data_IF_687152372693
#
_entry.id   IF_687152372693
#
_cell.length_a   1.000
_cell.length_b   1.000
_cell.length_c   1.000
_cell.angle_alpha   90.00
_cell.angle_beta   90.00
_cell.angle_gamma   90.00
#
_symmetry.space_group_name_H-M   'P 1'
#
loop_
_entity.id
_entity.type
_entity.pdbx_description
1 polymer ?
#
# COMPACT_ATOMS: atom_id res chain seq x y z
N UNK A 1 10.84 37.66 36.02
CA UNK A 1 11.90 36.16 36.08
C UNK A 1 10.93 35.09 35.46
N UNK A 2 9.73 34.95 35.44
CA UNK A 2 8.80 34.23 34.44
C UNK A 2 8.49 34.65 33.10
N UNK A 3 8.29 35.98 32.70
CA UNK A 3 8.40 36.38 31.43
C UNK A 3 9.52 35.50 30.20
N UNK A 4 10.84 35.38 30.56
CA UNK A 4 11.93 34.72 30.11
C UNK A 4 11.47 32.96 29.90
N UNK A 5 11.11 32.98 30.57
CA UNK A 5 10.78 31.21 30.51
C UNK A 5 9.17 31.33 29.59
N UNK A 6 8.37 31.85 30.16
CA UNK A 6 6.94 32.04 28.75
C UNK A 6 7.83 32.27 26.99
N UNK A 7 8.49 32.90 27.16
CA UNK A 7 8.94 33.02 25.68
C UNK A 7 9.82 31.88 25.04
N UNK A 8 10.61 31.40 26.19
CA UNK A 8 11.56 29.99 26.01
C UNK A 8 10.34 28.90 25.36
N UNK A 9 9.49 28.94 26.10
CA UNK A 9 8.19 27.89 26.31
C UNK A 9 7.47 27.91 24.60
N UNK A 10 7.21 29.48 24.31
CA UNK A 10 6.23 29.53 23.01
C UNK A 10 7.12 29.25 21.83
N UNK A 11 8.91 29.46 22.13
CA UNK A 11 9.30 29.32 21.11
C UNK A 11 9.41 27.46 20.72
N UNK A 12 9.56 26.88 21.77
CA UNK A 12 9.38 25.26 21.53
C UNK A 12 8.15 24.47 20.68
N UNK A 13 7.03 25.21 21.07
CA UNK A 13 5.74 25.22 20.63
C UNK A 13 5.78 25.13 18.98
N UNK A 14 6.72 26.25 18.90
CA UNK A 14 6.66 26.33 17.44
C UNK A 14 7.62 25.77 16.48
N UNK A 15 6.59 24.76 14.90
CA UNK A 15 7.37 24.62 14.81
C UNK A 15 7.82 22.96 14.60
N UNK A 16 6.59 21.97 14.31
CA UNK A 16 6.48 20.76 13.56
C UNK A 16 5.48 20.56 12.85
N UNK A 17 5.69 21.86 11.55
CA UNK A 17 4.29 21.60 10.49
C UNK A 17 5.46 20.84 9.92
N UNK A 18 4.65 19.28 9.36
CA UNK A 18 4.76 18.68 8.73
C UNK A 18 4.30 19.66 7.25
N UNK A 19 5.54 18.93 6.77
CA UNK A 19 5.10 19.67 5.17
C UNK A 19 4.59 18.67 4.38
N UNK A 20 3.15 18.71 3.56
CA UNK A 20 2.84 17.37 2.45
C UNK A 20 3.82 18.03 1.73
N UNK A 21 4.13 16.82 0.70
CA UNK A 21 5.06 16.79 -0.64
C UNK A 21 3.92 17.23 -1.40
N UNK A 22 4.77 18.26 -2.19
CA UNK A 22 4.39 18.65 -2.94
C UNK A 22 3.33 17.74 -4.43
N UNK A 23 3.51 16.33 -4.16
CA UNK A 23 3.05 15.25 -5.36
C UNK A 23 1.87 14.87 -4.29
N UNK A 24 1.45 14.93 -3.34
CA UNK A 24 0.22 14.74 -2.63
C UNK A 24 -0.91 16.57 -2.67
N UNK A 25 -1.88 16.54 -3.73
CA UNK A 25 -2.90 17.19 -3.55
C UNK A 25 -3.78 17.11 -2.37
N UNK A 26 -3.62 18.30 -1.48
CA UNK A 26 -4.56 18.70 -0.34
C UNK A 26 -5.87 18.70 -0.89
N UNK A 27 -6.61 17.99 -0.01
CA UNK A 27 -8.00 18.08 -0.31
C UNK A 27 -8.71 18.44 1.01
N UNK A 28 -9.67 20.02 1.17
CA UNK A 28 -10.38 20.68 2.04
C UNK A 28 -11.51 19.44 2.41
N UNK A 29 -11.36 19.46 3.96
CA UNK A 29 -12.78 18.68 3.76
C UNK A 29 -14.10 19.26 3.86
N UNK A 30 -14.12 20.67 3.50
CA UNK A 30 -15.53 21.13 3.74
C UNK A 30 -15.46 21.40 2.16
N UNK A 31 -14.94 20.87 1.16
CA UNK A 31 -14.75 20.70 -0.45
C UNK A 31 -16.18 20.11 -0.74
N UNK A 32 -17.09 20.85 -1.75
CA UNK A 32 -18.02 20.24 -2.42
C UNK A 32 -17.72 18.93 -3.07
N UNK A 33 -16.82 18.97 -3.59
CA UNK A 33 -16.32 18.39 -4.99
C UNK A 33 -15.19 17.12 -4.11
N UNK A 34 -15.21 17.01 -3.01
CA UNK A 34 -14.53 16.25 -2.22
C UNK A 34 -13.74 15.02 -3.09
N UNK A 35 -14.46 14.17 -3.90
CA UNK A 35 -14.50 12.75 -4.14
C UNK A 35 -13.46 12.62 -5.25
N UNK A 36 -13.44 14.02 -6.34
CA UNK A 36 -12.86 14.57 -7.54
C UNK A 36 -11.51 14.53 -6.98
N UNK A 37 -11.82 15.76 -5.89
CA UNK A 37 -10.12 15.78 -5.33
C UNK A 37 -9.18 14.62 -4.53
N UNK A 38 -9.63 14.42 -4.42
CA UNK A 38 -8.99 12.66 -3.69
C UNK A 38 -8.62 11.96 -4.64
N UNK A 39 -9.47 11.99 -6.27
CA UNK A 39 -9.45 11.11 -7.61
C UNK A 39 -8.18 11.65 -7.64
N UNK A 40 -8.01 13.20 -8.28
CA UNK A 40 -6.73 13.48 -8.32
C UNK A 40 -5.71 13.59 -7.60
N UNK A 41 -5.73 13.42 -6.49
CA UNK A 41 -4.67 13.39 -5.97
C UNK A 41 -4.15 12.35 -5.58
N UNK A 42 -4.77 10.82 -5.88
CA UNK A 42 -4.47 9.91 -6.28
C UNK A 42 -3.88 9.35 -7.72
N UNK A 43 -4.48 10.26 -8.86
CA UNK A 43 -3.42 10.63 -9.51
C UNK A 43 -2.18 11.24 -10.00
N UNK A 44 -1.95 11.78 -9.13
CA UNK A 44 -0.57 12.53 -8.95
C UNK A 44 0.02 11.57 -8.22
N UNK A 45 -0.57 10.86 -6.67
CA UNK A 45 0.38 10.49 -6.55
C UNK A 45 1.07 9.34 -6.91
N UNK A 46 0.45 8.62 -7.92
CA UNK A 46 0.23 7.14 -8.52
C UNK A 46 1.94 7.06 -8.75
N UNK A 47 2.55 8.33 -10.00
CA UNK A 47 3.72 8.05 -10.11
C UNK A 47 4.55 7.87 -9.11
N UNK A 48 4.67 8.56 -7.64
CA UNK A 48 5.66 8.19 -6.57
C UNK A 48 5.28 6.92 -6.11
N UNK A 49 4.21 6.06 -5.97
CA UNK A 49 4.10 4.80 -5.76
C UNK A 49 4.78 3.83 -6.49
N UNK A 50 5.15 4.65 -7.81
CA UNK A 50 5.44 3.72 -8.70
C UNK A 50 6.86 3.46 -8.44
N UNK A 51 7.68 4.79 -8.22
CA UNK A 51 9.15 5.35 -7.58
C UNK A 51 9.52 4.63 -6.70
N UNK A 52 8.37 4.32 -5.25
CA UNK A 52 8.69 4.65 -4.23
C UNK A 52 8.88 5.78 -3.25
N UNK A 53 8.36 5.58 -1.77
CA UNK A 53 8.76 6.81 -1.23
C UNK A 53 10.06 6.19 -0.16
N UNK A 54 10.99 6.52 -0.66
CA UNK A 54 11.71 5.59 0.67
C UNK A 54 12.03 6.28 2.05
N UNK A 55 11.74 7.55 1.96
CA UNK A 55 11.46 8.66 3.15
C UNK A 55 10.42 8.33 4.52
N UNK A 56 9.59 7.49 3.80
CA UNK A 56 8.40 6.94 4.91
C UNK A 56 8.07 5.42 4.62
N UNK A 57 9.29 4.98 4.51
CA UNK A 57 9.11 2.88 3.81
C UNK A 57 8.14 2.46 2.67
N UNK A 58 7.23 3.66 2.17
CA UNK A 58 6.58 3.06 1.49
C UNK A 58 7.76 2.40 -0.31
N UNK A 59 7.47 1.15 -0.20
CA UNK A 59 7.84 0.18 -0.97
C UNK A 59 7.56 0.71 -2.75
N UNK A 60 7.90 0.81 -3.67
CA UNK A 60 7.68 0.72 -5.19
C UNK A 60 6.34 -0.55 -5.27
N UNK A 61 4.78 0.15 -5.98
CA UNK A 61 4.10 -0.53 -6.16
C UNK A 61 4.57 -1.56 -7.74
N UNK A 62 5.71 -1.44 -8.45
CA UNK A 62 5.52 -2.03 -9.49
C UNK A 62 7.18 -2.40 -9.79
N UNK A 63 7.46 -3.70 -9.66
CA UNK A 63 6.81 -4.18 -9.00
C UNK A 63 6.41 -4.29 -7.72
N UNK A 64 5.89 -4.69 -7.06
CA UNK A 64 5.41 -4.92 -5.55
C UNK A 64 5.91 -5.99 -4.84
N UNK A 65 6.79 -6.24 -3.90
CA UNK A 65 8.12 -6.96 -3.62
C UNK A 65 7.04 -7.74 -1.84
N UNK A 66 6.73 -8.82 -1.78
CA UNK A 66 6.55 -9.35 -0.52
C UNK A 66 7.70 -10.52 -0.49
N UNK A 67 7.88 -10.45 0.81
CA UNK A 67 9.02 -11.19 1.03
C UNK A 67 8.80 -12.86 1.22
N UNK A 68 7.65 -12.90 1.95
CA UNK A 68 7.08 -14.46 2.51
C UNK A 68 5.79 -14.15 2.92
N UNK A 69 5.01 -15.11 2.44
CA UNK A 69 3.75 -14.95 2.35
C UNK A 69 2.92 -16.65 3.00
N UNK A 70 2.72 -16.79 4.03
CA UNK A 70 1.63 -18.12 4.05
C UNK A 70 0.44 -18.38 3.52
N UNK A 71 0.58 -19.26 2.61
CA UNK A 71 -0.49 -19.44 1.53
C UNK A 71 -1.53 -20.66 2.59
N UNK A 72 -0.71 -21.54 2.25
CA UNK A 72 -1.69 -22.52 3.30
C UNK A 72 -1.07 -22.78 4.72
N UNK A 73 -1.55 -22.71 5.78
CA UNK A 73 -1.07 -23.40 7.13
C UNK A 73 -2.08 -24.24 7.84
N UNK A 74 -1.81 -26.00 7.73
CA UNK A 74 -2.54 -27.00 7.90
C UNK A 74 -1.85 -27.94 8.64
N UNK A 75 -2.16 -28.57 9.39
CA UNK A 75 -1.17 -29.60 10.35
C UNK A 75 -0.79 -30.81 9.79
N UNK A 76 -1.02 -30.95 8.52
CA UNK A 76 -0.96 -31.71 7.62
C UNK A 76 0.02 -31.00 6.06
N UNK A 77 -0.46 -29.84 6.60
CA UNK A 77 -0.28 -29.39 4.88
C UNK A 77 0.92 -27.64 5.09
N UNK A 78 1.92 -27.43 4.43
CA UNK A 78 2.15 -26.14 4.79
C UNK A 78 2.72 -25.60 3.54
N UNK A 79 2.34 -24.51 3.27
CA UNK A 79 2.76 -23.64 1.94
C UNK A 79 3.40 -22.59 2.22
N UNK A 80 4.30 -22.05 2.00
CA UNK A 80 4.98 -21.12 2.10
C UNK A 80 5.64 -20.51 0.69
N UNK A 81 4.81 -19.31 -0.08
CA UNK A 81 5.50 -18.21 -0.97
C UNK A 81 6.46 -17.43 -0.55
N UNK A 82 7.72 -17.27 -1.10
CA UNK A 82 8.99 -16.53 -0.93
C UNK A 82 9.00 -16.19 -2.24
N UNK A 83 10.06 -14.34 -2.21
CA UNK A 83 9.84 -13.68 -3.28
C UNK A 83 9.32 -13.02 -4.08
N UNK A 84 7.57 -13.11 -3.62
CA UNK A 84 6.65 -12.92 -4.07
C UNK A 84 6.84 -11.51 -5.11
N UNK A 85 6.76 -11.53 -6.25
CA UNK A 85 6.63 -10.04 -6.96
C UNK A 85 5.12 -9.77 -7.73
N UNK A 86 4.50 -8.62 -7.56
CA UNK A 86 2.98 -8.65 -7.81
C UNK A 86 3.72 -7.59 -8.93
N UNK A 87 3.37 -7.94 -10.51
CA UNK A 87 3.52 -6.62 -11.12
C UNK A 87 2.11 -6.22 -11.57
N UNK A 88 1.49 -5.16 -12.73
CA UNK A 88 0.77 -4.20 -13.19
C UNK A 88 -0.22 -3.53 -12.16
N UNK A 89 0.54 -4.08 -10.63
CA UNK A 89 -0.48 -2.89 -9.64
C UNK A 89 -0.66 -1.18 -9.91
N UNK A 90 0.22 -0.48 -10.75
CA UNK A 90 0.16 0.51 -11.54
C UNK A 90 -0.98 0.45 -12.28
N UNK A 91 -0.98 -0.20 -13.04
CA UNK A 91 -2.68 -0.29 -14.01
C UNK A 91 -3.87 -0.11 -13.51
N UNK A 92 -4.15 0.50 -12.23
CA UNK A 92 -5.33 0.51 -11.90
C UNK A 92 -6.07 0.84 -12.53
N UNK A 93 -7.33 1.07 -12.28
CA UNK A 93 -8.52 2.22 -12.89
C UNK A 93 -9.79 2.19 -11.75
N UNK A 94 -9.54 3.16 -11.45
CA UNK A 94 -10.97 3.77 -10.48
C UNK A 94 -12.09 3.75 -11.10
N UNK A 95 -12.78 3.41 -10.86
CA UNK A 95 -14.20 3.39 -11.48
C UNK A 95 -15.29 3.95 -10.95
N UNK A 96 -15.15 3.74 -9.11
CA UNK A 96 -15.70 5.06 -8.18
C UNK A 96 -15.00 5.09 -7.17
N UNK A 97 -15.55 6.27 -6.49
CA UNK A 97 -14.30 6.46 -5.42
C UNK A 97 -15.58 7.43 -4.53
N UNK A 98 -15.84 7.19 -3.22
CA UNK A 98 -16.52 8.34 -2.51
C UNK A 98 -16.04 8.27 -0.99
N UNK A 99 -16.26 9.56 -0.71
CA UNK A 99 -15.59 9.43 1.04
C UNK A 99 -16.54 10.13 1.61
N UNK A 100 -16.96 9.41 2.73
CA UNK A 100 -17.83 9.67 4.14
C UNK A 100 -16.76 10.05 5.11
N UNK A 101 -17.14 11.68 5.22
CA UNK A 101 -16.11 12.38 6.42
C UNK A 101 -16.39 11.99 7.80
N UNK A 102 -18.07 11.99 7.89
CA UNK A 102 -18.44 11.90 9.18
C UNK A 102 -18.40 10.33 9.63
N UNK A 103 -18.51 9.50 8.71
CA UNK A 103 -18.30 7.35 8.86
C UNK A 103 -17.16 7.68 9.18
N UNK A 104 -16.28 8.32 8.20
CA UNK A 104 -14.88 8.04 8.27
C UNK A 104 -14.90 6.60 7.23
N UNK A 105 -15.35 6.85 5.98
CA UNK A 105 -15.68 5.76 5.26
C UNK A 105 -15.31 6.15 3.89
N UNK A 106 -14.28 4.89 3.30
CA UNK A 106 -13.85 5.43 2.08
C UNK A 106 -14.32 4.11 1.04
N UNK A 107 -15.49 4.43 0.15
CA UNK A 107 -15.67 3.50 -0.42
C UNK A 107 -14.77 3.72 -1.79
N UNK A 108 -14.87 2.88 -2.23
CA UNK A 108 -14.07 2.75 -3.98
C UNK A 108 -13.64 1.07 -4.43
N UNK A 109 -14.32 1.58 -5.87
CA UNK A 109 -14.09 0.55 -6.54
C UNK A 109 -13.18 0.92 -7.65
N UNK A 110 -12.21 -0.97 -7.73
CA UNK A 110 -11.30 -0.82 -8.36
C UNK A 110 -11.08 -1.87 -9.13
N UNK A 111 -10.35 -1.76 -10.46
CA UNK A 111 -9.68 -3.12 -10.90
C UNK A 111 -8.09 -2.77 -11.90
N UNK A 112 -7.45 -3.93 -12.33
CA UNK A 112 -6.64 -3.79 -12.88
C UNK A 112 -6.99 -4.30 -14.46
N UNK A 113 -6.51 -4.08 -15.65
CA UNK A 113 -6.90 -4.87 -16.91
C UNK A 113 -5.57 -5.88 -16.83
N UNK A 114 -4.84 -6.27 -16.11
CA UNK A 114 -3.73 -6.53 -16.34
C UNK A 114 -3.22 -7.41 -14.22
N UNK A 115 -2.58 -8.27 -14.61
CA UNK A 115 -2.37 -8.93 -13.09
C UNK A 115 -1.06 -10.06 -13.17
N UNK A 116 0.14 -10.16 -12.96
CA UNK A 116 0.97 -11.10 -12.99
C UNK A 116 1.81 -11.28 -11.52
N UNK A 117 1.83 -12.31 -10.98
CA UNK A 117 2.24 -12.74 -9.96
C UNK A 117 3.72 -13.82 -9.81
N UNK A 118 4.91 -13.51 -9.28
CA UNK A 118 5.74 -14.33 -9.83
C UNK A 118 5.72 -14.93 -8.24
N UNK A 119 6.27 -15.86 -8.15
CA UNK A 119 5.93 -16.78 -6.85
C UNK A 119 6.97 -18.13 -6.55
N UNK A 120 8.28 -18.15 -5.88
CA UNK A 120 9.03 -19.45 -5.84
C UNK A 120 7.79 -19.55 -4.21
N UNK A 121 7.91 -21.05 -4.00
CA UNK A 121 7.09 -21.73 -3.15
C UNK A 121 7.77 -22.73 -2.67
N UNK A 122 7.86 -23.20 -1.36
CA UNK A 122 7.88 -23.92 -0.22
C UNK A 122 6.64 -24.94 0.31
N UNK A 123 6.73 -26.42 -0.62
CA UNK A 123 5.18 -27.01 -0.01
C UNK A 123 5.84 -28.32 0.79
N UNK A 124 5.11 -28.31 2.06
CA UNK A 124 5.86 -29.35 2.82
C UNK A 124 4.28 -29.96 3.30
N UNK A 125 4.60 -31.45 2.96
CA UNK A 125 2.96 -32.43 3.28
C UNK A 125 3.40 -33.50 4.13
N UNK A 126 2.42 -33.77 5.16
CA UNK A 126 3.30 -34.66 6.29
C UNK A 126 1.84 -35.82 6.24
N UNK A 127 2.48 -36.88 5.14
CA UNK A 127 1.41 -38.29 5.47
C UNK A 127 2.37 -39.29 5.73
N UNK A 128 2.25 -39.71 6.85
CA UNK A 128 3.47 -40.38 7.57
C UNK A 128 4.15 -40.34 7.51
N UNK A 129 5.12 -39.46 6.44
CA UNK A 129 6.29 -39.13 6.51
C UNK A 129 6.37 -37.81 5.67
N UNK A 130 6.91 -36.93 6.13
CA UNK A 130 7.36 -35.30 5.09
C UNK A 130 7.67 -35.29 3.85
N UNK A 131 7.09 -34.83 3.02
CA UNK A 131 7.15 -34.76 1.78
C UNK A 131 7.79 -33.37 1.49
N UNK A 132 8.68 -32.63 0.87
CA UNK A 132 8.72 -31.35 0.51
C UNK A 132 9.04 -31.22 -1.21
N UNK A 133 8.55 -30.49 -1.47
CA UNK A 133 8.66 -29.79 -2.82
C UNK A 133 8.76 -28.12 -2.69
N UNK A 134 9.73 -27.61 -3.40
CA UNK A 134 10.42 -26.60 -3.67
C UNK A 134 9.95 -26.14 -5.58
N UNK A 135 9.35 -25.10 -5.88
CA UNK A 135 9.16 -24.60 -7.33
C UNK A 135 8.89 -22.98 -7.19
N UNK A 136 9.14 -22.65 -8.79
CA UNK A 136 8.28 -21.58 -8.65
C UNK A 136 7.15 -21.15 -9.56
N UNK A 137 6.30 -20.58 -9.37
CA UNK A 137 4.91 -20.10 -10.10
C UNK A 137 4.74 -18.56 -10.63
N UNK A 138 4.30 -18.92 -11.99
CA UNK A 138 3.52 -17.48 -12.32
C UNK A 138 2.12 -17.27 -12.57
N UNK A 139 1.49 -17.06 -11.37
CA UNK A 139 0.02 -16.47 -11.87
C UNK A 139 -0.26 -15.58 -12.58
N UNK A 140 -1.03 -15.21 -13.80
CA UNK A 140 -1.36 -14.50 -14.67
C UNK A 140 -3.09 -14.38 -14.70
N UNK A 141 -3.48 -12.94 -14.51
CA UNK A 141 -5.20 -12.93 -15.01
C UNK A 141 -5.10 -11.69 -16.09
N UNK A 142 -5.91 -11.70 -16.71
CA UNK A 142 -6.53 -10.71 -17.56
C UNK A 142 -7.98 -10.45 -17.67
N UNK A 143 -8.64 -9.31 -17.35
CA UNK A 143 -9.74 -9.17 -17.59
C UNK A 143 -10.06 -8.21 -18.65
#
# INVERSE_FOLDING_TARGET
MYAKYLLVIIAIIGNTISEVPSYIQICGQRNPNLDDCVLKSIKNLKRKLIEGIPETDIMSIEPFLLNNITIIDKPNIKIVGMNVKLHHLSNFHIEYLHLDLEKMELDINLHFDKNEINVDYNMIINVSVPLQKNGSLTLKGDK
#
